data_IF_040162063335
#
_entry.id   IF_040162063335
#
_cell.length_a   1.000
_cell.length_b   1.000
_cell.length_c   1.000
_cell.angle_alpha   90.00
_cell.angle_beta   90.00
_cell.angle_gamma   90.00
#
_symmetry.space_group_name_H-M   'P 1'
#
loop_
_entity.id
_entity.type
_entity.pdbx_description
1 polymer ?
#
# COMPACT_ATOMS: atom_id res chain seq x y z
N UNK A 1 -6.42 -14.42 9.24
CA UNK A 1 -5.25 -13.05 9.21
C UNK A 1 -5.46 -11.44 8.39
N UNK A 2 -7.23 -11.63 8.69
CA UNK A 2 -7.32 -9.94 8.08
C UNK A 2 -7.73 -8.95 9.14
N UNK A 3 -7.92 -9.62 10.40
CA UNK A 3 -7.76 -8.69 11.62
C UNK A 3 -6.41 -8.44 12.71
N UNK A 4 -5.15 -8.77 11.78
CA UNK A 4 -3.83 -8.95 12.56
C UNK A 4 -3.69 -7.33 12.78
N UNK A 5 -3.31 -6.94 14.13
CA UNK A 5 -2.43 -5.97 14.16
C UNK A 5 -0.86 -6.21 13.40
N UNK A 6 -0.47 -4.57 13.19
CA UNK A 6 0.93 -4.86 12.80
C UNK A 6 1.81 -5.90 13.18
N UNK A 7 2.00 -5.73 14.60
CA UNK A 7 2.65 -6.02 15.53
C UNK A 7 2.40 -7.91 15.60
N UNK A 8 0.97 -8.07 15.69
CA UNK A 8 0.46 -9.68 15.63
C UNK A 8 1.01 -10.24 14.25
N UNK A 9 0.95 -9.60 13.11
CA UNK A 9 1.71 -10.26 11.67
C UNK A 9 3.08 -9.77 11.82
N UNK A 10 3.96 -9.36 12.19
CA UNK A 10 5.08 -9.07 12.03
C UNK A 10 5.49 -10.30 13.16
N UNK A 11 5.32 -11.07 14.42
CA UNK A 11 5.40 -11.45 15.19
C UNK A 11 5.08 -13.18 14.33
N UNK A 12 4.03 -13.29 13.62
CA UNK A 12 3.87 -14.56 12.75
C UNK A 12 5.20 -14.78 12.03
N UNK A 13 4.83 -13.64 11.08
CA UNK A 13 5.96 -13.84 9.68
C UNK A 13 7.50 -13.81 10.73
N UNK A 14 7.86 -13.85 11.78
CA UNK A 14 9.36 -14.21 12.32
C UNK A 14 9.05 -15.78 13.16
N UNK A 15 7.73 -16.23 13.25
CA UNK A 15 7.67 -17.12 14.02
C UNK A 15 8.27 -18.45 13.37
N UNK A 16 8.83 -19.76 13.52
CA UNK A 16 9.55 -20.78 13.04
C UNK A 16 7.93 -21.95 12.49
N UNK A 17 7.04 -21.22 11.58
CA UNK A 17 6.29 -21.70 11.08
C UNK A 17 6.50 -21.03 9.69
N UNK A 18 5.59 -22.32 8.65
CA UNK A 18 5.33 -21.89 7.05
C UNK A 18 4.52 -20.59 6.81
N UNK A 19 3.71 -20.29 7.58
CA UNK A 19 2.78 -19.26 7.02
C UNK A 19 2.77 -18.55 8.19
N UNK A 20 2.79 -16.83 8.17
CA UNK A 20 2.75 -16.75 7.18
C UNK A 20 4.67 -16.49 5.98
N UNK A 21 4.38 -16.82 4.91
CA UNK A 21 4.87 -16.81 3.45
C UNK A 21 5.44 -15.79 2.95
N UNK A 22 6.65 -15.59 2.41
CA UNK A 22 6.79 -14.36 1.36
C UNK A 22 6.42 -13.89 0.76
N UNK A 23 5.31 -14.94 -0.24
CA UNK A 23 4.10 -13.82 -0.79
C UNK A 23 3.48 -13.26 -0.16
N UNK A 24 2.67 -13.98 1.28
CA UNK A 24 1.50 -12.57 2.09
C UNK A 24 2.58 -11.73 2.51
N UNK A 25 3.55 -11.31 2.67
CA UNK A 25 4.03 -10.02 2.68
C UNK A 25 4.63 -9.92 1.59
N UNK A 26 5.20 -9.98 0.60
CA UNK A 26 5.14 -8.97 -0.97
C UNK A 26 3.71 -8.40 -0.92
N UNK A 27 2.66 -9.24 -0.85
CA UNK A 27 1.50 -8.41 -1.11
C UNK A 27 0.83 -7.48 -0.04
N UNK A 28 1.24 -7.52 1.01
CA UNK A 28 0.85 -6.67 1.94
C UNK A 28 1.96 -5.46 1.35
N UNK A 29 3.00 -5.87 1.11
CA UNK A 29 4.40 -4.94 0.75
C UNK A 29 3.16 -4.10 -0.05
N UNK A 30 3.07 -4.64 -1.30
CA UNK A 30 2.21 -4.22 -2.58
C UNK A 30 0.79 -3.30 -2.26
N UNK A 31 0.24 -3.99 -1.31
CA UNK A 31 -1.09 -3.40 -0.63
C UNK A 31 -0.52 -1.65 -0.14
N UNK A 32 0.67 -1.80 0.82
CA UNK A 32 0.95 -0.18 1.40
C UNK A 32 1.49 0.51 0.37
N UNK A 33 2.35 0.04 -0.57
CA UNK A 33 2.70 0.28 -1.83
C UNK A 33 1.57 1.48 -2.91
N UNK A 34 0.72 0.68 -3.11
CA UNK A 34 -0.38 1.31 -3.49
C UNK A 34 -1.07 2.08 -2.86
N UNK A 35 -1.50 2.01 -1.59
CA UNK A 35 -1.79 3.23 -0.78
C UNK A 35 -1.34 4.59 -0.75
N UNK A 36 0.27 4.20 -0.89
CA UNK A 36 0.78 5.50 -0.54
C UNK A 36 0.99 6.28 -2.24
N UNK A 37 0.83 5.39 -3.13
CA UNK A 37 0.81 5.99 -3.96
C UNK A 37 -0.90 6.88 -4.57
N UNK A 38 -1.80 6.30 -4.08
CA UNK A 38 -3.08 6.87 -3.63
C UNK A 38 -3.45 8.16 -3.35
N UNK A 39 -2.51 7.82 -2.18
CA UNK A 39 -2.17 9.27 -0.92
C UNK A 39 -1.86 10.72 -1.51
N UNK A 40 -0.56 10.11 -2.27
CA UNK A 40 0.35 11.09 -3.38
C UNK A 40 -0.36 12.14 -3.89
N UNK A 41 -1.41 10.89 -4.66
CA UNK A 41 -2.06 11.10 -6.14
C UNK A 41 -3.03 12.42 -5.68
N UNK A 42 -3.80 11.44 -4.53
CA UNK A 42 -4.66 12.74 -4.18
C UNK A 42 -4.67 13.54 -3.44
N UNK A 43 -3.34 13.76 -3.07
CA UNK A 43 -2.80 15.16 -2.59
C UNK A 43 -1.74 16.01 -3.86
N UNK A 44 -1.79 15.81 -4.69
CA UNK A 44 -1.19 16.16 -5.64
C UNK A 44 -2.02 17.01 -7.10
N UNK A 45 -3.11 15.96 -6.97
CA UNK A 45 -4.59 16.51 -7.31
C UNK A 45 -5.38 18.14 -7.10
N UNK A 46 -5.23 18.77 -8.19
CA UNK A 46 -5.79 20.28 -7.50
C UNK A 46 -4.68 21.39 -7.80
N UNK A 47 -3.36 20.73 -7.50
CA UNK A 47 -1.90 21.68 -7.14
C UNK A 47 -2.01 22.21 -8.39
N UNK A 48 -1.21 23.85 -8.35
CA UNK A 48 -0.67 24.67 -9.41
C UNK A 48 0.32 24.09 -9.55
N UNK A 49 0.55 23.53 -11.06
CA UNK A 49 1.68 22.64 -12.01
C UNK A 49 1.39 21.34 -12.08
N UNK A 50 0.38 20.95 -11.71
CA UNK A 50 0.23 19.36 -12.09
C UNK A 50 -1.21 19.36 -13.02
N UNK A 51 -1.51 20.17 -13.74
CA UNK A 51 -2.51 20.38 -14.42
C UNK A 51 -2.54 19.46 -16.00
N UNK A 52 -1.42 19.47 -16.59
CA UNK A 52 -0.95 18.29 -17.62
C UNK A 52 -0.79 16.80 -17.18
N UNK A 53 -0.89 16.01 -15.62
CA UNK A 53 -0.98 15.13 -15.10
C UNK A 53 -2.56 14.42 -14.63
N UNK A 54 -3.40 15.56 -14.32
CA UNK A 54 -4.59 15.51 -13.64
C UNK A 54 -5.43 13.89 -13.96
N UNK A 55 -5.50 13.71 -15.56
CA UNK A 55 -5.70 12.59 -16.05
C UNK A 55 -5.39 11.15 -15.09
N UNK A 56 -3.50 11.27 -14.76
CA UNK A 56 -3.09 10.01 -14.45
C UNK A 56 -3.17 10.01 -13.31
N UNK A 57 -3.25 11.39 -12.27
CA UNK A 57 -3.54 11.46 -10.98
C UNK A 57 -5.19 10.79 -10.89
N UNK A 58 -5.76 11.09 -11.43
CA UNK A 58 -6.60 10.63 -11.09
C UNK A 58 -7.31 9.14 -11.08
N UNK A 59 -6.38 8.17 -12.11
CA UNK A 59 -6.70 6.73 -12.21
C UNK A 59 -5.56 6.37 -11.42
N UNK A 60 -4.90 7.05 -10.69
CA UNK A 60 -3.88 6.34 -9.29
C UNK A 60 -5.12 6.34 -7.84
N UNK A 61 -5.77 7.88 -8.05
CA UNK A 61 -6.54 7.96 -6.48
C UNK A 61 -7.41 6.92 -6.65
N UNK A 62 -8.25 6.00 -7.40
CA UNK A 62 -9.53 5.50 -7.71
C UNK A 62 -8.56 3.76 -6.95
#
# INVERSE_FOLDING_TARGET
MKDLTVHEFLAAVAAPTPTPGGGSVSALAGALSAALSRMVSGLARGKVGYEAVESELAQIET
#
